data_IF_585112298941
#
_entry.id   IF_585112298941
#
_cell.length_a   1.000
_cell.length_b   1.000
_cell.length_c   1.000
_cell.angle_alpha   90.00
_cell.angle_beta   90.00
_cell.angle_gamma   90.00
#
_symmetry.space_group_name_H-M   'P 1'
#
loop_
_entity.id
_entity.type
_entity.pdbx_description
1 polymer ?
#
# COMPACT_ATOMS: atom_id res chain seq x y z
N UNK A 1 15.45 3.77 -30.28
CA UNK A 1 14.01 3.57 -30.27
C UNK A 1 13.22 4.22 -29.52
N UNK A 2 12.85 5.39 -28.51
CA UNK A 2 11.94 5.19 -27.84
C UNK A 2 10.99 4.18 -27.42
N UNK A 3 10.42 3.95 -26.37
CA UNK A 3 9.28 3.10 -26.22
C UNK A 3 8.65 3.66 -25.49
N UNK A 4 6.74 3.37 -25.93
CA UNK A 4 6.31 4.05 -24.70
C UNK A 4 5.47 2.60 -24.51
N UNK A 5 4.92 2.27 -23.10
CA UNK A 5 3.76 1.53 -23.11
C UNK A 5 2.95 2.31 -21.95
N UNK A 6 1.68 1.78 -22.15
CA UNK A 6 0.58 2.32 -21.37
C UNK A 6 -0.29 0.76 -20.99
N UNK A 7 -0.41 0.96 -19.65
CA UNK A 7 -1.38 -0.11 -19.54
C UNK A 7 -2.39 0.24 -18.26
N UNK A 8 -3.86 -0.31 -18.75
CA UNK A 8 -5.36 0.17 -18.39
C UNK A 8 -4.90 -1.11 -17.39
N UNK A 9 -5.82 -0.92 -16.00
CA UNK A 9 -6.16 -1.82 -14.73
C UNK A 9 -6.74 -1.57 -13.95
N UNK A 10 -7.26 -2.07 -12.88
CA UNK A 10 -8.40 -1.80 -11.84
C UNK A 10 -7.15 -1.89 -10.59
N UNK A 11 -7.11 -0.76 -9.90
CA UNK A 11 -5.97 -1.04 -8.91
C UNK A 11 -5.74 0.70 -7.94
N UNK A 12 -4.85 0.27 -7.17
CA UNK A 12 -4.57 2.27 -6.46
C UNK A 12 -2.59 1.87 -6.84
N UNK A 13 -2.72 2.90 -6.51
CA UNK A 13 -1.34 3.56 -6.08
C UNK A 13 -0.93 3.31 -4.92
N UNK A 14 0.15 2.72 -4.49
CA UNK A 14 0.98 2.97 -2.93
C UNK A 14 2.48 3.38 -3.00
N UNK A 15 2.38 3.84 -1.61
CA UNK A 15 4.00 4.13 -1.62
C UNK A 15 4.88 2.81 -1.30
N UNK A 16 5.77 2.85 -2.23
CA UNK A 16 6.90 2.44 -2.37
C UNK A 16 7.89 1.69 -1.15
N UNK A 17 8.10 2.77 -0.36
CA UNK A 17 8.65 2.14 0.81
C UNK A 17 7.71 1.38 1.43
N UNK A 18 6.34 1.75 1.92
CA UNK A 18 5.80 1.10 2.85
C UNK A 18 5.36 -0.46 2.52
N UNK A 19 5.18 -0.80 0.89
CA UNK A 19 5.11 -1.81 0.49
C UNK A 19 5.86 -2.44 0.98
N UNK A 20 7.03 -1.81 0.39
CA UNK A 20 8.37 -2.52 0.54
C UNK A 20 8.68 -3.11 2.21
N UNK A 21 8.60 -2.10 2.90
CA UNK A 21 8.42 -2.67 4.58
C UNK A 21 7.57 -3.63 4.93
N UNK A 22 6.13 -3.31 4.03
CA UNK A 22 4.96 -4.72 4.31
C UNK A 22 5.32 -6.21 3.81
N UNK A 23 5.97 -5.29 2.63
CA UNK A 23 6.28 -6.99 2.12
C UNK A 23 7.58 -7.78 2.92
N UNK A 24 8.30 -7.53 3.63
CA UNK A 24 9.48 -7.76 4.39
C UNK A 24 8.81 -8.04 5.63
N UNK A 25 7.89 -7.61 5.65
CA UNK A 25 7.82 -7.71 7.70
C UNK A 25 6.07 -9.01 7.37
N UNK A 26 5.68 -9.12 6.25
CA UNK A 26 4.91 -10.43 5.27
C UNK A 26 5.70 -11.53 5.63
N UNK A 27 7.23 -11.25 5.07
CA UNK A 27 8.04 -12.71 4.77
C UNK A 27 8.25 -13.13 6.10
N UNK A 28 8.38 -12.77 7.10
CA UNK A 28 8.91 -12.85 8.17
C UNK A 28 7.32 -13.66 9.15
N UNK A 29 5.94 -12.95 8.62
CA UNK A 29 4.54 -13.63 9.23
C UNK A 29 3.92 -14.39 8.76
N UNK A 30 4.67 -14.50 7.53
CA UNK A 30 3.17 -15.64 6.80
C UNK A 30 2.80 -16.85 7.24
N UNK A 31 3.67 -17.55 7.98
CA UNK A 31 3.90 -18.25 8.57
C UNK A 31 2.68 -18.54 9.37
N UNK A 32 2.37 -17.65 10.78
CA UNK A 32 1.77 -16.86 11.81
C UNK A 32 0.64 -16.43 11.31
N UNK A 33 0.43 -16.14 10.05
CA UNK A 33 -1.14 -15.20 9.58
C UNK A 33 -1.78 -16.48 8.70
N UNK A 34 -0.92 -17.27 8.14
CA UNK A 34 -1.13 -18.74 7.57
C UNK A 34 -2.69 -19.66 8.93
N UNK A 35 -1.74 -19.77 9.93
CA UNK A 35 -1.54 -20.47 11.12
C UNK A 35 -3.23 -20.25 11.29
N UNK A 36 -3.37 -18.42 12.02
CA UNK A 36 -4.79 -18.10 12.37
C UNK A 36 -5.62 -18.21 11.32
N UNK A 37 -5.70 -18.06 9.54
CA UNK A 37 -6.25 -19.13 8.56
C UNK A 37 -6.85 -19.97 9.20
N UNK A 38 -5.84 -21.23 9.24
CA UNK A 38 -6.16 -22.28 9.30
C UNK A 38 -7.33 -22.79 10.68
N UNK A 39 -6.83 -22.07 11.67
CA UNK A 39 -7.72 -22.06 13.09
C UNK A 39 -8.77 -21.51 12.89
N UNK A 40 -9.24 -20.27 12.03
CA UNK A 40 -10.52 -19.69 11.52
C UNK A 40 -11.29 -20.70 10.67
N UNK A 41 -10.61 -21.48 9.64
CA UNK A 41 -11.51 -22.59 8.79
C UNK A 41 -11.78 -23.50 9.50
N UNK A 42 -11.01 -24.30 10.12
CA UNK A 42 -10.96 -25.43 11.09
C UNK A 42 -12.26 -24.92 12.25
N UNK A 43 -12.30 -23.93 12.90
CA UNK A 43 -13.87 -23.38 13.38
C UNK A 43 -14.62 -23.44 12.97
N UNK A 44 -14.54 -22.48 11.56
CA UNK A 44 -16.14 -22.57 10.86
C UNK A 44 -16.42 -23.57 10.14
N UNK A 45 -15.55 -24.52 10.08
CA UNK A 45 -15.87 -26.37 10.16
C UNK A 45 -16.44 -27.06 11.31
N UNK A 46 -15.63 -26.62 12.41
CA UNK A 46 -16.79 -27.50 13.63
C UNK A 46 -15.37 -28.44 13.96
N UNK A 47 -13.94 -28.16 13.21
CA UNK A 47 -13.23 -29.50 13.52
C UNK A 47 -11.89 -29.13 14.36
N UNK A 48 -11.90 -27.90 14.84
CA UNK A 48 -11.03 -27.68 15.70
C UNK A 48 -10.89 -27.77 16.91
N UNK A 49 -9.59 -29.00 17.57
CA UNK A 49 -9.65 -29.94 18.58
C UNK A 49 -8.28 -29.22 19.16
N UNK A 50 -9.28 -29.31 20.55
CA UNK A 50 -7.97 -28.47 21.32
C UNK A 50 -7.95 -29.79 22.68
N UNK A 51 -7.12 -29.40 23.24
CA UNK A 51 -6.43 -30.62 24.34
C UNK A 51 -6.44 -29.92 25.98
N UNK A 52 -7.33 -28.74 25.91
CA UNK A 52 -7.57 -28.08 27.06
C UNK A 52 -8.62 -28.62 27.74
N UNK A 53 -8.22 -28.59 29.32
CA UNK A 53 -9.13 -29.37 30.73
C UNK A 53 -10.23 -28.75 30.10
N UNK A 54 -11.49 -29.49 30.37
CA UNK A 54 -12.44 -28.67 31.08
C UNK A 54 -12.57 -27.90 32.01
N UNK A 55 -13.93 -26.36 31.53
CA UNK A 55 -13.45 -25.89 32.55
C UNK A 55 -12.81 -24.24 32.45
N UNK A 56 -11.27 -23.91 31.53
CA UNK A 56 -10.66 -22.64 30.84
C UNK A 56 -11.32 -22.39 29.74
N UNK A 57 -11.48 -21.06 29.80
CA UNK A 57 -11.49 -20.26 28.70
C UNK A 57 -10.66 -21.17 27.06
N UNK A 58 -11.13 -21.67 26.21
CA UNK A 58 -10.95 -22.34 25.03
C UNK A 58 -10.59 -21.44 23.51
N UNK A 59 -9.61 -21.38 23.08
CA UNK A 59 -9.20 -21.13 21.62
C UNK A 59 -10.59 -21.08 20.95
N UNK A 60 -11.30 -22.11 21.14
CA UNK A 60 -12.54 -22.69 19.94
C UNK A 60 -13.66 -21.35 20.25
N UNK A 61 -13.94 -20.77 21.60
CA UNK A 61 -14.83 -20.01 22.07
C UNK A 61 -14.88 -18.82 21.45
N UNK A 62 -12.84 -18.05 21.44
CA UNK A 62 -12.99 -17.12 20.76
C UNK A 62 -14.07 -16.77 19.59
N UNK A 63 -14.44 -15.27 19.51
CA UNK A 63 -15.05 -15.12 18.44
C UNK A 63 -14.20 -14.83 17.65
N UNK A 64 -14.74 -14.78 15.98
CA UNK A 64 -13.95 -14.94 14.64
C UNK A 64 -13.59 -13.37 14.86
N UNK A 65 -13.93 -12.16 15.31
CA UNK A 65 -13.17 -10.96 15.45
C UNK A 65 -12.23 -10.71 15.69
N UNK A 66 -11.99 -11.58 17.53
CA UNK A 66 -10.59 -11.41 18.02
C UNK A 66 -9.10 -12.19 17.18
N UNK A 67 -9.81 -13.09 16.08
CA UNK A 67 -8.73 -13.84 16.04
C UNK A 67 -8.59 -12.82 14.44
N UNK A 68 -9.70 -12.10 13.84
CA UNK A 68 -8.77 -11.17 12.87
C UNK A 68 -8.02 -9.79 13.60
N UNK A 69 -8.06 -9.17 14.82
CA UNK A 69 -7.40 -8.24 15.48
C UNK A 69 -6.13 -8.98 15.54
N UNK A 70 -6.06 -10.19 16.55
CA UNK A 70 -4.59 -10.88 15.99
C UNK A 70 -3.77 -11.19 14.65
N UNK A 71 -4.30 -11.38 13.75
CA UNK A 71 -3.78 -10.86 12.80
C UNK A 71 -3.10 -9.92 12.37
N UNK A 72 -4.53 -8.25 12.63
CA UNK A 72 -3.62 -7.28 12.41
C UNK A 72 -2.70 -6.63 13.40
N UNK A 73 -2.45 -7.34 14.53
CA UNK A 73 -1.72 -7.14 15.58
C UNK A 73 -0.38 -7.39 15.34
N UNK A 74 -0.31 -9.01 14.86
CA UNK A 74 1.27 -9.56 14.36
C UNK A 74 1.39 -9.14 13.10
N UNK A 75 0.29 -8.72 12.20
CA UNK A 75 1.09 -7.89 11.07
C UNK A 75 1.58 -6.43 11.62
N UNK A 76 1.37 -5.58 12.37
CA UNK A 76 1.68 -4.48 12.93
C UNK A 76 3.24 -4.44 13.65
N UNK A 77 3.21 -5.01 14.78
CA UNK A 77 4.63 -5.68 15.17
C UNK A 77 5.71 -6.09 14.24
N UNK A 78 5.36 -6.87 13.18
CA UNK A 78 6.50 -7.09 12.16
C UNK A 78 6.31 -6.16 11.48
N UNK A 79 5.58 -5.10 10.89
CA UNK A 79 5.86 -3.65 9.75
C UNK A 79 6.75 -3.23 10.72
N UNK A 80 6.12 -3.03 12.28
CA UNK A 80 6.55 -1.32 13.22
C UNK A 80 8.78 -2.06 13.00
N UNK A 81 8.72 -3.47 12.81
CA UNK A 81 9.78 -3.77 13.60
C UNK A 81 10.88 -3.85 12.19
N UNK A 82 10.49 -4.15 10.63
CA UNK A 82 10.59 -3.71 9.09
C UNK A 82 11.39 -2.13 9.53
N UNK A 83 9.98 -1.48 9.96
CA UNK A 83 10.56 -0.16 9.82
C UNK A 83 11.32 0.31 10.60
N UNK A 84 11.40 -0.10 11.67
CA UNK A 84 12.86 0.34 12.71
C UNK A 84 13.97 0.23 12.16
N UNK A 85 14.00 -1.19 12.02
CA UNK A 85 15.29 -1.62 11.09
C UNK A 85 15.77 -1.02 9.97
N UNK A 86 15.06 -0.30 9.01
CA UNK A 86 14.98 0.24 7.78
C UNK A 86 15.30 1.87 8.41
N UNK A 87 14.53 2.30 9.16
CA UNK A 87 15.01 3.92 10.23
C UNK A 87 16.55 3.52 10.54
N UNK A 88 16.98 2.59 11.32
CA UNK A 88 18.12 2.59 11.77
C UNK A 88 18.88 2.85 10.68
N UNK A 89 18.91 1.87 9.89
CA UNK A 89 19.67 1.84 8.30
C UNK A 89 20.23 3.19 7.91
N UNK A 90 19.23 4.37 7.71
CA UNK A 90 19.09 5.56 7.57
C UNK A 90 19.92 6.42 8.58
N UNK A 91 19.31 6.33 9.89
CA UNK A 91 19.53 7.13 10.60
C UNK A 91 20.24 6.56 12.40
N UNK A 92 21.49 6.40 12.26
CA UNK A 92 21.99 5.75 12.65
C UNK A 92 22.13 6.16 14.49
N UNK A 93 22.40 7.50 14.69
CA UNK A 93 22.00 8.33 15.61
C UNK A 93 20.94 8.08 16.57
N UNK A 94 19.61 7.11 15.94
CA UNK A 94 18.59 7.02 17.06
C UNK A 94 19.49 5.65 17.75
N UNK A 95 20.21 4.59 18.10
CA UNK A 95 20.57 4.20 18.66
C UNK A 95 21.22 4.09 20.05
N UNK A 96 21.56 5.36 20.09
CA UNK A 96 21.78 5.72 21.76
C UNK A 96 20.93 6.29 21.98
N UNK A 97 20.27 5.35 23.47
CA UNK A 97 19.31 5.11 24.02
C UNK A 97 19.61 6.37 25.24
N UNK A 98 20.42 7.24 24.95
CA UNK A 98 20.78 8.50 25.67
C UNK A 98 19.71 9.61 25.72
N UNK A 99 19.04 10.12 24.97
CA UNK A 99 17.67 11.11 25.53
C UNK A 99 16.69 11.24 24.21
N UNK A 100 15.32 10.27 25.13
CA UNK A 100 14.30 10.91 24.12
C UNK A 100 12.89 10.37 24.31
N UNK A 101 12.81 9.71 26.51
CA UNK A 101 12.28 9.37 27.01
C UNK A 101 11.02 9.85 27.04
N UNK A 102 10.98 11.49 26.46
CA UNK A 102 9.37 12.11 26.99
C UNK A 102 8.40 12.17 25.67
N UNK A 103 8.80 11.27 24.13
CA UNK A 103 8.30 11.80 22.95
C UNK A 103 7.80 10.64 22.70
N UNK A 104 7.74 9.16 23.55
CA UNK A 104 7.06 8.15 22.52
C UNK A 104 5.69 7.44 23.00
N UNK A 105 5.09 8.47 24.15
CA UNK A 105 3.50 8.06 25.16
C UNK A 105 2.87 9.03 23.50
N UNK A 106 2.79 9.65 23.01
CA UNK A 106 2.13 9.96 21.73
C UNK A 106 2.04 9.47 20.38
N UNK A 107 3.18 8.36 20.00
CA UNK A 107 2.94 7.97 19.09
C UNK A 107 2.60 6.43 18.74
N UNK A 108 2.08 6.19 19.76
CA UNK A 108 1.49 4.64 19.77
C UNK A 108 0.13 4.86 18.45
N UNK A 109 -0.77 5.54 18.93
CA UNK A 109 -1.38 5.75 17.48
C UNK A 109 -0.87 6.16 16.01
N UNK A 110 -0.16 6.68 16.17
CA UNK A 110 0.58 7.54 14.67
C UNK A 110 0.36 6.23 13.89
N UNK A 111 -0.22 6.62 12.80
CA UNK A 111 0.20 5.46 11.40
C UNK A 111 1.94 5.68 10.91
N UNK A 112 2.68 4.78 11.27
CA UNK A 112 3.64 5.53 11.03
C UNK A 112 3.96 4.79 9.30
N UNK A 113 4.39 6.04 8.57
CA UNK A 113 4.32 6.26 7.22
C UNK A 113 5.54 6.95 6.97
N UNK A 114 6.36 5.90 5.77
CA UNK A 114 7.97 6.41 5.69
C UNK A 114 8.13 8.14 5.48
N UNK A 115 6.77 8.94 4.94
CA UNK A 115 6.70 10.34 5.00
C UNK A 115 7.16 11.13 6.40
N UNK A 116 6.88 10.39 7.84
CA UNK A 116 6.90 11.05 8.74
C UNK A 116 8.33 10.83 9.04
N UNK A 117 9.77 10.19 8.20
CA UNK A 117 10.64 9.46 8.73
C UNK A 117 11.86 10.56 8.06
N UNK A 118 11.01 11.22 6.97
CA UNK A 118 12.57 11.58 6.22
C UNK A 118 12.00 13.55 6.86
N UNK A 119 11.21 14.00 7.47
CA UNK A 119 11.47 15.26 7.63
C UNK A 119 12.23 16.20 8.17
N UNK A 120 13.26 15.22 8.87
CA UNK A 120 14.86 15.88 9.19
C UNK A 120 15.73 15.70 7.68
N UNK A 121 16.03 16.79 7.32
CA UNK A 121 16.85 16.93 6.23
C UNK A 121 18.12 16.09 6.56
N UNK A 122 18.75 15.64 7.43
CA UNK A 122 19.56 14.99 7.21
C UNK A 122 19.40 13.00 6.80
N UNK A 123 17.98 12.60 6.57
CA UNK A 123 17.54 11.26 6.69
C UNK A 123 17.16 11.23 4.74
N UNK A 124 17.32 12.54 3.96
CA UNK A 124 16.90 12.65 2.63
C UNK A 124 18.49 12.18 2.14
N UNK A 125 19.67 13.12 2.19
CA UNK A 125 20.66 13.07 1.78
C UNK A 125 21.35 11.55 1.98
N UNK A 126 21.14 10.89 3.39
CA UNK A 126 21.82 9.50 4.10
C UNK A 126 20.68 8.32 3.13
N UNK A 127 19.91 8.89 2.75
CA UNK A 127 18.86 7.83 1.70
C UNK A 127 19.58 7.99 0.32
N UNK A 128 19.51 9.22 -0.44
CA UNK A 128 20.32 9.48 -1.63
C UNK A 128 21.48 8.59 -1.41
N UNK A 129 22.37 8.98 -0.81
CA UNK A 129 23.87 8.73 -0.53
C UNK A 129 23.79 7.27 -0.58
N UNK A 130 23.23 6.47 -0.46
CA UNK A 130 22.93 4.28 -0.26
C UNK A 130 21.99 4.10 -1.61
N UNK A 131 21.77 5.15 -2.41
CA UNK A 131 21.57 4.41 -4.02
C UNK A 131 19.85 4.47 -3.81
N UNK A 132 18.95 5.48 -2.63
CA UNK A 132 17.71 5.48 -2.79
C UNK A 132 16.60 4.41 -2.79
N UNK A 133 15.59 4.57 -3.59
CA UNK A 133 14.80 3.73 -3.96
C UNK A 133 14.97 2.41 -4.54
N UNK A 134 16.36 2.52 -5.33
CA UNK A 134 17.06 0.94 -6.37
C UNK A 134 17.20 0.52 -5.13
N UNK A 135 18.51 1.42 -4.41
CA UNK A 135 18.97 0.17 -3.35
C UNK A 135 18.41 -0.44 -2.36
N UNK A 136 16.91 0.02 -2.04
CA UNK A 136 16.16 -0.82 -1.14
C UNK A 136 15.50 -2.08 -2.07
N UNK A 137 15.39 -1.69 -3.18
CA UNK A 137 14.78 -2.86 -4.31
C UNK A 137 15.22 -3.60 -4.34
N UNK A 138 16.51 -3.39 -5.40
CA UNK A 138 17.34 -3.98 -6.13
C UNK A 138 18.35 -4.93 -4.57
N UNK A 139 18.20 -4.48 -3.73
CA UNK A 139 19.56 -5.09 -2.82
C UNK A 139 19.54 -6.32 -2.50
N UNK A 140 20.20 -7.36 -3.14
CA UNK A 140 20.89 -8.40 -2.67
C UNK A 140 21.84 -8.47 -1.46
N UNK A 141 21.25 -7.76 -0.93
CA UNK A 141 22.34 -7.83 0.88
C UNK A 141 22.13 -9.43 1.27
N UNK A 142 23.20 -9.69 0.94
CA UNK A 142 24.15 -10.86 2.29
C UNK A 142 23.79 -10.10 3.63
N UNK A 143 22.66 -9.66 4.42
CA UNK A 143 22.75 -8.74 5.56
C UNK A 143 22.95 -10.33 5.93
N UNK A 144 24.88 -10.26 6.27
CA UNK A 144 24.73 -11.24 7.81
C UNK A 144 24.21 -10.57 8.52
N UNK A 145 23.60 -10.78 9.39
CA UNK A 145 22.55 -10.20 10.43
C UNK A 145 23.61 -10.74 11.53
N UNK A 146 24.27 -9.52 12.05
CA UNK A 146 24.46 -9.67 14.10
C UNK A 146 24.33 -11.08 14.40
N UNK A 147 25.62 -11.81 14.74
CA UNK A 147 24.53 -12.85 15.37
C UNK A 147 24.52 -12.65 16.68
N UNK A 148 23.32 -12.10 16.93
CA UNK A 148 22.40 -12.30 18.42
C UNK A 148 21.52 -12.92 18.31
N UNK A 149 21.53 -14.34 18.03
CA UNK A 149 20.81 -15.39 18.60
C UNK A 149 21.38 -17.10 18.28
N UNK A 150 21.79 -17.40 18.79
CA UNK A 150 22.27 -19.16 18.68
C UNK A 150 20.72 -20.14 18.49
N UNK A 151 20.66 -19.68 17.21
CA UNK A 151 19.49 -20.95 16.44
C UNK A 151 19.89 -22.21 15.57
N UNK A 152 19.47 -22.89 15.87
CA UNK A 152 19.93 -24.51 15.70
C UNK A 152 20.39 -24.21 14.01
N UNK A 153 21.51 -24.80 13.54
CA UNK A 153 22.14 -25.68 11.96
C UNK A 153 21.34 -26.26 11.31
N UNK A 154 20.62 -25.89 10.02
CA UNK A 154 19.91 -27.01 9.23
C UNK A 154 18.84 -26.24 8.06
N UNK A 155 19.53 -25.35 6.85
CA UNK A 155 19.38 -25.05 5.95
C UNK A 155 20.18 -25.52 4.84
N UNK A 156 19.80 -26.38 3.80
CA UNK A 156 19.83 -26.50 2.41
C UNK A 156 19.93 -25.37 1.27
N UNK A 157 20.80 -26.17 0.14
CA UNK A 157 21.33 -25.44 -0.55
C UNK A 157 19.84 -25.13 -1.70
N UNK A 158 19.34 -24.42 -1.53
CA UNK A 158 18.72 -23.90 -2.57
C UNK A 158 19.15 -23.41 -3.84
N UNK A 159 18.82 -23.62 -5.24
CA UNK A 159 19.56 -22.99 -6.22
C UNK A 159 18.96 -21.35 -6.88
N UNK A 160 20.01 -21.03 -7.90
CA UNK A 160 19.83 -19.48 -7.80
C UNK A 160 19.12 -19.51 -9.00
N UNK A 161 17.76 -18.54 -8.95
CA UNK A 161 16.67 -18.62 -9.86
C UNK A 161 16.51 -17.11 -9.92
N UNK A 162 16.45 -17.37 -11.26
CA UNK A 162 16.70 -15.65 -12.54
C UNK A 162 16.19 -14.48 -11.43
N UNK A 163 16.72 -13.53 -10.84
CA UNK A 163 17.36 -12.81 -10.59
C UNK A 163 16.50 -11.11 -10.60
N UNK A 164 15.20 -11.23 -9.96
CA UNK A 164 14.36 -10.33 -9.27
C UNK A 164 14.63 -10.28 -8.03
N UNK A 165 14.46 -9.20 -7.31
CA UNK A 165 14.90 -8.11 -6.44
C UNK A 165 14.87 -8.83 -5.03
N UNK A 166 15.18 -9.15 -3.86
CA UNK A 166 14.75 -9.90 -3.00
C UNK A 166 13.28 -8.91 -2.17
N UNK A 167 13.08 -7.16 -2.36
CA UNK A 167 12.49 -7.05 -1.76
C UNK A 167 10.79 -6.54 -2.78
N UNK A 168 11.49 -6.79 -3.84
CA UNK A 168 10.14 -6.57 -4.58
C UNK A 168 9.99 -8.04 -5.29
N UNK A 169 10.57 -9.13 -4.79
CA UNK A 169 9.68 -10.59 -4.36
C UNK A 169 8.84 -10.91 -3.35
N UNK A 170 9.17 -10.25 -2.30
CA UNK A 170 8.41 -10.09 -1.09
C UNK A 170 6.90 -9.41 -1.02
N UNK A 171 7.20 -8.27 -2.14
CA UNK A 171 5.86 -7.70 -2.49
C UNK A 171 4.94 -8.30 -3.43
N UNK A 172 5.21 -9.35 -4.39
CA UNK A 172 4.73 -10.60 -5.53
C UNK A 172 4.35 -11.11 -4.16
N UNK A 173 4.91 -11.71 -3.58
CA UNK A 173 4.58 -12.79 -2.31
C UNK A 173 3.43 -12.08 -1.17
N UNK A 174 3.62 -10.83 -1.28
CA UNK A 174 2.70 -10.12 -0.22
C UNK A 174 1.42 -9.93 -1.15
N UNK A 175 1.44 -9.43 -2.54
CA UNK A 175 -0.11 -9.15 -3.29
C UNK A 175 -0.29 -9.94 -3.68
N UNK A 176 0.33 -11.65 -4.15
CA UNK A 176 -0.58 -12.54 -4.35
C UNK A 176 -0.90 -13.28 -3.87
N UNK A 177 -0.72 -13.53 -1.70
CA UNK A 177 -1.49 -13.63 -0.70
C UNK A 177 -2.84 -13.31 -0.59
N UNK A 178 -2.74 -11.39 -1.05
CA UNK A 178 -4.36 -11.41 -1.67
C UNK A 178 -5.24 -11.65 -2.57
N UNK A 179 -4.12 -11.87 -3.62
CA UNK A 179 -5.14 -12.08 -4.82
C UNK A 179 -4.74 -10.70 -6.17
N UNK A 180 -3.77 -10.14 -5.18
CA UNK A 180 -3.33 -8.96 -5.80
C UNK A 180 -2.40 -8.77 -7.07
N UNK A 181 -1.69 -7.91 -7.84
CA UNK A 181 -0.43 -8.38 -8.51
C UNK A 181 -0.04 -6.43 -8.76
N UNK A 182 1.39 -6.44 -8.82
CA UNK A 182 2.17 -5.44 -9.29
C UNK A 182 1.54 -4.84 -11.21
N UNK A 183 1.28 -4.17 -11.03
CA UNK A 183 0.68 -3.83 -12.54
C UNK A 183 1.88 -3.42 -13.48
N UNK A 184 2.98 -3.11 -13.08
CA UNK A 184 3.98 -2.54 -13.76
C UNK A 184 5.26 -2.80 -12.37
N UNK A 185 6.60 -3.06 -12.88
CA UNK A 185 7.81 -3.32 -11.87
C UNK A 185 8.03 -1.85 -11.55
N UNK A 186 7.79 -0.73 -12.76
CA UNK A 186 8.49 0.64 -12.36
C UNK A 186 7.93 1.35 -11.43
N UNK A 187 8.44 2.07 -10.94
CA UNK A 187 8.15 3.27 -9.77
C UNK A 187 7.28 4.34 -10.57
N UNK A 188 6.19 5.15 -9.73
CA UNK A 188 5.60 5.90 -10.46
C UNK A 188 6.10 7.52 -9.66
N UNK A 189 6.89 8.02 -10.13
CA UNK A 189 7.25 9.13 -9.60
C UNK A 189 7.07 10.42 -9.87
N UNK A 190 6.82 11.47 -9.11
CA UNK A 190 6.51 13.17 -9.25
C UNK A 190 7.84 13.97 -9.91
N UNK A 191 9.15 13.17 -9.27
CA UNK A 191 10.30 13.79 -9.93
C UNK A 191 10.86 13.56 -11.25
N UNK A 192 12.06 14.25 -11.45
CA UNK A 192 13.10 13.46 -12.80
C UNK A 192 13.62 12.42 -12.38
N UNK A 193 13.65 11.86 -10.98
CA UNK A 193 14.13 10.93 -10.70
C UNK A 193 14.19 10.31 -9.92
N UNK A 194 13.24 8.89 -10.69
CA UNK A 194 12.14 7.92 -9.68
C UNK A 194 12.86 7.13 -8.80
N UNK A 195 14.12 6.71 -8.78
CA UNK A 195 15.22 5.64 -7.50
C UNK A 195 15.28 6.83 -6.64
N UNK A 196 15.34 8.07 -6.57
CA UNK A 196 15.59 9.04 -5.43
C UNK A 196 14.48 9.49 -5.29
N UNK A 197 13.17 9.93 -5.74
CA UNK A 197 12.19 10.22 -5.21
C UNK A 197 11.45 9.18 -3.93
N UNK A 198 11.01 9.95 -2.55
CA UNK A 198 10.90 9.00 -1.64
C UNK A 198 8.92 8.74 -1.40
N UNK A 199 8.36 9.69 -2.39
CA UNK A 199 7.36 9.82 -2.58
C UNK A 199 6.58 8.57 -3.44
N UNK A 200 7.67 7.89 -4.06
CA UNK A 200 7.29 7.19 -5.17
C UNK A 200 6.53 6.11 -4.94
N UNK A 201 5.57 5.84 -5.73
CA UNK A 201 4.62 4.63 -5.85
C UNK A 201 4.88 3.60 -6.71
N UNK A 202 4.43 2.14 -6.31
CA UNK A 202 3.97 1.41 -7.13
C UNK A 202 2.34 0.60 -7.81
N UNK A 203 2.26 0.54 -8.89
CA UNK A 203 0.95 0.41 -9.08
C UNK A 203 0.35 -1.04 -8.87
N UNK A 204 -0.38 -1.40 -7.50
CA UNK A 204 -1.15 -2.36 -7.60
C UNK A 204 -2.23 -2.56 -8.34
N UNK A 205 -2.78 -3.70 -9.08
CA UNK A 205 -3.71 -4.24 -9.83
C UNK A 205 -4.40 -5.30 -9.43
N UNK A 206 -5.79 -5.50 -9.78
CA UNK A 206 -6.10 -7.44 -9.83
C UNK A 206 -5.60 -7.71 -10.96
N UNK A 207 -4.79 -9.41 -10.80
CA UNK A 207 -4.56 -9.65 -11.85
C UNK A 207 -5.47 -10.28 -13.09
N UNK A 208 -5.48 -10.02 -13.89
CA UNK A 208 -6.16 -10.39 -15.28
C UNK A 208 -6.37 -11.81 -15.53
N UNK A 209 -8.20 -12.38 -15.68
CA UNK A 209 -8.45 -13.66 -15.30
C UNK A 209 -7.76 -14.57 -16.48
N UNK A 210 -7.72 -14.24 -17.49
CA UNK A 210 -6.96 -15.02 -18.64
C UNK A 210 -4.63 -14.86 -18.45
N UNK A 211 -4.52 -13.96 -17.77
CA UNK A 211 -3.26 -14.05 -17.52
C UNK A 211 -2.63 -13.94 -16.58
N UNK A 212 -2.91 -14.60 -15.24
CA UNK A 212 -2.39 -15.02 -14.05
C UNK A 212 -1.55 -13.89 -13.50
N UNK A 213 -0.59 -13.23 -14.39
CA UNK A 213 0.35 -12.20 -13.77
C UNK A 213 0.86 -11.30 -14.70
N UNK A 214 -0.05 -10.79 -15.60
CA UNK A 214 0.18 -9.46 -16.49
C UNK A 214 -1.47 -8.55 -16.53
N UNK A 215 -0.94 -7.28 -16.37
CA UNK A 215 -2.08 -6.46 -16.88
C UNK A 215 -2.09 -6.23 -18.31
N UNK A 216 -3.06 -5.56 -18.61
CA UNK A 216 -3.15 -5.45 -20.43
C UNK A 216 -2.26 -4.35 -20.37
N UNK A 217 -0.90 -4.71 -21.05
CA UNK A 217 0.02 -3.57 -21.69
C UNK A 217 -0.01 -3.76 -22.90
N UNK A 218 0.29 -2.16 -23.64
CA UNK A 218 0.39 -1.74 -24.77
C UNK A 218 1.71 -1.19 -24.85
N UNK A 219 2.24 -1.48 -25.62
CA UNK A 219 3.59 -1.15 -26.10
C UNK A 219 3.60 -0.38 -27.39
N UNK A 220 3.78 0.78 -27.59
CA UNK A 220 4.77 1.26 -29.04
C UNK A 220 5.99 1.78 -28.99
N UNK A 221 6.32 1.45 -30.16
CA UNK A 221 7.72 2.04 -30.49
C UNK A 221 7.93 3.21 -31.32
N UNK A 222 8.43 4.50 -30.87
CA UNK A 222 8.48 5.59 -31.82
C UNK A 222 9.96 6.08 -31.88
N UNK A 223 9.91 5.94 -33.28
CA UNK A 223 11.24 6.71 -34.45
C UNK A 223 10.95 8.37 -33.63
N UNK A 224 12.58 8.19 -33.42
CA UNK A 224 13.00 9.68 -32.84
C UNK A 224 12.58 10.85 -33.73
N UNK A 225 12.68 10.65 -34.87
CA UNK A 225 12.52 11.52 -36.31
C UNK A 225 11.01 12.05 -36.82
N UNK A 226 10.17 11.14 -36.10
CA UNK A 226 8.42 11.43 -36.58
C UNK A 226 8.04 12.30 -35.49
N UNK A 227 7.36 13.66 -35.48
CA UNK A 227 6.98 13.97 -34.55
C UNK A 227 5.77 13.52 -33.94
N UNK A 228 4.91 14.10 -33.08
CA UNK A 228 3.79 13.43 -32.40
C UNK A 228 3.41 12.20 -33.10
N UNK A 229 3.38 11.06 -32.84
CA UNK A 229 2.54 9.54 -33.03
C UNK A 229 1.37 9.53 -32.30
N UNK A 230 0.52 9.45 -32.82
CA UNK A 230 -1.10 9.13 -32.54
C UNK A 230 -1.32 7.02 -32.14
N UNK A 231 -1.32 6.91 -31.93
CA UNK A 231 -1.83 5.44 -32.00
C UNK A 231 -3.37 5.31 -31.48
N UNK A 232 -4.21 4.09 -32.23
CA UNK A 232 -5.33 4.49 -31.79
C UNK A 232 -5.93 3.06 -31.39
N UNK A 233 -6.19 2.31 -30.28
CA UNK A 233 -6.13 1.09 -29.79
C UNK A 233 -8.07 0.79 -29.54
N UNK A 234 -8.07 -0.58 -29.98
CA UNK A 234 -9.48 -0.52 -29.33
C UNK A 234 -9.14 -1.70 -28.08
N UNK A 235 -10.13 -1.38 -26.83
CA UNK A 235 -10.41 -1.88 -25.66
C UNK A 235 -11.57 -3.21 -26.17
N UNK A 236 -11.01 -4.07 -25.23
CA UNK A 236 -12.32 -4.99 -25.62
C UNK A 236 -13.07 -4.41 -24.06
N UNK A 237 -14.54 -4.54 -23.98
CA UNK A 237 -15.29 -4.45 -22.78
C UNK A 237 -15.22 -5.16 -21.89
N UNK A 238 -14.38 -6.43 -22.01
CA UNK A 238 -14.18 -7.20 -21.26
C UNK A 238 -13.22 -7.19 -20.32
N UNK A 239 -12.61 -6.14 -20.34
CA UNK A 239 -11.29 -5.32 -19.55
C UNK A 239 -12.02 -4.79 -18.58
N UNK A 240 -13.71 -4.54 -18.86
CA UNK A 240 -14.09 -3.59 -17.31
C UNK A 240 -14.78 -4.82 -16.67
N UNK A 241 -14.69 -5.86 -17.04
CA UNK A 241 -15.49 -7.30 -15.89
C UNK A 241 -14.53 -7.58 -14.78
N UNK A 242 -14.99 -6.86 -13.84
CA UNK A 242 -14.39 -6.82 -12.05
C UNK A 242 -14.68 -8.38 -11.62
N UNK A 243 -13.99 -8.87 -11.05
CA UNK A 243 -14.31 -9.86 -9.90
C UNK A 243 -15.41 -9.90 -9.13
N UNK A 244 -16.16 -10.56 -8.22
CA UNK A 244 -16.99 -9.43 -7.11
C UNK A 244 -16.25 -9.49 -6.25
N UNK A 245 -15.33 -9.81 -5.82
CA UNK A 245 -14.35 -9.74 -4.71
C UNK A 245 -13.73 -8.18 -4.66
N UNK A 246 -13.39 -7.94 -6.11
CA UNK A 246 -12.00 -7.07 -6.07
C UNK A 246 -11.68 -6.32 -5.33
N UNK A 247 -12.90 -5.09 -4.56
CA UNK A 247 -12.85 -4.67 -3.69
C UNK A 247 -12.04 -4.85 -2.47
N UNK A 248 -13.05 -6.29 -1.83
CA UNK A 248 -12.41 -7.35 -0.47
C UNK A 248 -11.00 -7.37 -0.51
N UNK A 249 -10.09 -7.28 -1.53
CA UNK A 249 -8.85 -8.46 -2.08
C UNK A 249 -7.77 -6.63 -1.66
N UNK A 250 -8.24 -5.56 -1.72
CA UNK A 250 -7.99 -4.26 -1.70
C UNK A 250 -8.06 -4.02 -0.23
N UNK A 251 -9.16 -4.11 0.27
CA UNK A 251 -9.68 -3.61 1.74
C UNK A 251 -9.15 -4.94 2.41
N UNK A 252 -8.53 -6.20 1.81
CA UNK A 252 -7.99 -7.11 2.97
C UNK A 252 -6.43 -7.05 3.05
N UNK A 253 -5.75 -6.02 2.29
CA UNK A 253 -4.49 -6.15 2.39
C UNK A 253 -4.24 -4.28 2.77
N UNK A 254 -4.87 -3.48 3.06
CA UNK A 254 -4.99 -2.20 4.15
C UNK A 254 -5.17 -2.88 5.41
N UNK A 255 -6.27 -3.25 5.69
CA UNK A 255 -6.47 -4.21 7.20
C UNK A 255 -5.51 -5.06 7.72
N UNK A 256 -4.75 -5.53 6.96
CA UNK A 256 -4.07 -6.69 7.22
C UNK A 256 -2.40 -5.38 7.61
N UNK A 257 -2.34 -4.61 7.32
CA UNK A 257 -1.18 -3.65 7.26
C UNK A 257 -1.86 -2.50 7.11
N UNK A 258 -2.12 -1.53 7.89
CA UNK A 258 -3.01 -0.37 7.88
C UNK A 258 -1.87 0.85 7.54
N UNK A 259 -0.83 0.48 8.23
CA UNK A 259 0.54 1.81 7.23
C UNK A 259 0.50 1.93 5.75
N UNK A 260 0.15 1.13 5.10
CA UNK A 260 0.15 1.00 3.80
C UNK A 260 -1.08 2.04 2.99
N UNK A 261 -0.71 3.17 2.99
CA UNK A 261 -1.33 4.19 1.93
C UNK A 261 -1.54 4.28 0.62
N UNK A 262 -2.66 3.96 0.32
CA UNK A 262 -2.81 4.63 -1.06
C UNK A 262 -2.35 6.08 -0.91
N UNK A 263 -1.48 6.38 -2.22
CA UNK A 263 -1.05 7.43 -2.86
C UNK A 263 -2.06 8.09 -3.69
N UNK A 264 -2.79 9.22 -4.01
CA UNK A 264 -4.09 9.56 -4.66
C UNK A 264 -2.87 9.98 -5.67
N UNK A 265 -2.05 9.53 -6.90
CA UNK A 265 -1.55 10.26 -8.03
C UNK A 265 -2.50 10.75 -8.81
N UNK A 266 -3.58 11.19 -8.43
CA UNK A 266 -4.30 12.70 -9.65
C UNK A 266 -3.35 12.97 -10.44
N UNK A 267 -2.85 12.49 -11.40
CA UNK A 267 -2.37 13.12 -12.31
C UNK A 267 -3.24 13.37 -12.93
N UNK A 268 -3.91 14.44 -12.84
CA UNK A 268 -5.32 15.11 -13.85
C UNK A 268 -5.99 13.92 -15.03
N UNK A 269 -6.87 13.70 -13.67
CA UNK A 269 -7.66 12.87 -14.49
C UNK A 269 -8.86 13.75 -15.94
N UNK A 270 -8.35 13.55 -16.77
CA UNK A 270 -9.17 13.47 -17.71
C UNK A 270 -10.57 14.14 -17.22
N UNK A 271 -10.71 15.21 -16.71
CA UNK A 271 -12.17 15.65 -16.20
C UNK A 271 -12.84 15.73 -17.68
N UNK A 272 -13.81 15.31 -17.72
CA UNK A 272 -14.44 15.82 -19.08
C UNK A 272 -14.58 16.72 -18.47
N UNK A 273 -14.98 17.87 -19.70
CA UNK A 273 -15.12 19.13 -19.63
C UNK A 273 -16.08 19.55 -18.85
N UNK A 274 -16.92 20.49 -17.61
CA UNK A 274 -17.20 20.57 -17.08
C UNK A 274 -19.07 20.84 -17.88
N UNK A 275 -18.49 21.64 -19.22
CA UNK A 275 -19.64 21.65 -20.00
C UNK A 275 -20.91 20.34 -20.65
N UNK A 276 -20.60 19.22 -20.33
CA UNK A 276 -21.35 17.74 -20.57
C UNK A 276 -22.61 17.76 -19.37
N UNK A 277 -21.64 18.01 -18.18
CA UNK A 277 -22.44 18.35 -16.73
C UNK A 277 -23.63 19.34 -16.54
N UNK A 278 -23.95 20.35 -17.33
CA UNK A 278 -24.92 21.41 -16.97
C UNK A 278 -26.00 21.14 -17.95
N UNK A 279 -26.63 19.67 -18.68
CA UNK A 279 -27.42 19.57 -19.41
C UNK A 279 -28.66 18.54 -18.66
N UNK A 280 -28.19 18.39 -17.66
CA UNK A 280 -29.58 16.98 -16.29
C UNK A 280 -29.74 18.39 -15.63
N UNK A 281 -30.67 18.61 -14.95
CA UNK A 281 -31.63 19.13 -13.84
C UNK A 281 -31.44 21.07 -14.20
N UNK A 282 -32.45 21.77 -15.13
CA UNK A 282 -32.89 22.79 -15.17
C UNK A 282 -34.25 22.40 -15.66
N UNK A 283 -35.19 21.53 -14.62
CA UNK A 283 -36.17 21.86 -14.70
C UNK A 283 -37.29 21.64 -13.22
N UNK A 284 -37.33 22.70 -12.97
CA UNK A 284 -38.62 23.18 -11.59
C UNK A 284 -38.50 22.60 -10.46
N UNK A 285 -38.45 23.83 -9.88
CA UNK A 285 -39.45 24.49 -8.35
C UNK A 285 -38.82 24.99 -7.52
N UNK A 286 -38.83 26.72 -8.50
CA UNK A 286 -38.62 27.85 -7.36
C UNK A 286 -40.01 27.75 -6.92
N UNK A 287 -39.87 27.13 -5.13
CA UNK A 287 -41.05 28.11 -4.44
C UNK A 287 -40.70 27.91 -3.29
N UNK A 288 -40.27 28.76 -2.03
CA UNK A 288 -39.98 28.95 -0.63
C UNK A 288 -38.88 28.92 0.01
N UNK A 289 -38.01 30.43 -0.42
CA UNK A 289 -37.09 30.34 0.75
C UNK A 289 -37.61 31.21 1.86
N UNK A 290 -37.93 30.79 2.91
CA UNK A 290 -38.69 31.87 4.04
C UNK A 290 -37.38 31.89 4.80
N UNK A 291 -37.46 33.10 4.85
CA UNK A 291 -35.49 33.37 5.83
C UNK A 291 -35.76 33.38 7.05
N UNK A 292 -35.62 32.08 7.58
CA UNK A 292 -35.71 32.14 9.15
C UNK A 292 -34.05 32.65 9.50
N UNK A 293 -34.27 33.57 10.19
CA UNK A 293 -33.58 34.26 10.81
C UNK A 293 -32.94 33.39 12.03
N UNK A 294 -32.01 32.23 12.15
CA UNK A 294 -31.90 31.84 13.58
C UNK A 294 -30.68 32.49 14.02
N UNK A 295 -30.57 33.79 14.66
CA UNK A 295 -30.14 33.81 15.26
C UNK A 295 -29.56 32.77 16.42
N UNK A 296 -28.91 32.01 16.08
CA UNK A 296 -28.12 30.78 17.07
C UNK A 296 -26.57 31.09 17.46
N UNK A 297 -26.44 31.65 18.90
CA UNK A 297 -25.20 31.37 19.22
C UNK A 297 -24.36 30.19 18.74
N UNK A 298 -23.76 29.86 17.70
CA UNK A 298 -23.19 28.84 18.06
C UNK A 298 -22.11 28.85 19.10
N UNK A 299 -22.25 28.02 19.78
CA UNK A 299 -21.44 27.20 20.99
C UNK A 299 -20.67 26.72 20.39
N UNK A 300 -19.08 27.44 20.44
CA UNK A 300 -17.71 27.05 19.54
C UNK A 300 -17.35 25.40 20.25
N UNK A 301 -17.25 24.93 19.05
CA UNK A 301 -16.81 23.65 19.71
C UNK A 301 -15.61 23.52 20.54
N UNK A 302 -15.58 22.89 21.36
CA UNK A 302 -14.11 22.62 22.11
C UNK A 302 -12.77 22.16 21.38
N UNK A 303 -11.44 23.05 21.71
CA UNK A 303 -10.41 22.32 21.20
C UNK A 303 -10.35 20.68 20.97
N UNK A 304 -10.78 19.49 21.72
CA UNK A 304 -11.14 18.50 21.48
C UNK A 304 -12.13 17.93 20.57
N UNK A 305 -13.32 18.37 20.47
CA UNK A 305 -14.01 18.53 19.33
C UNK A 305 -13.82 18.58 17.76
N UNK A 306 -12.72 20.04 17.61
CA UNK A 306 -11.97 19.92 16.45
C UNK A 306 -11.27 19.26 16.12
N UNK A 307 -10.22 18.96 16.99
CA UNK A 307 -9.66 17.61 17.01
C UNK A 307 -10.35 16.84 16.43
N UNK A 308 -10.96 16.07 16.65
CA UNK A 308 -12.04 14.91 16.34
C UNK A 308 -12.46 15.51 15.16
N UNK A 309 -12.94 16.07 14.95
CA UNK A 309 -13.50 16.20 13.53
C UNK A 309 -12.40 16.57 12.76
N UNK A 310 -11.37 16.69 13.07
CA UNK A 310 -9.92 16.76 11.89
C UNK A 310 -9.82 15.41 11.80
N UNK A 311 -9.25 14.66 12.53
CA UNK A 311 -9.15 12.94 12.59
C UNK A 311 -10.20 12.10 11.80
N UNK A 312 -11.69 13.01 11.83
CA UNK A 312 -12.46 11.51 10.94
C UNK A 312 -12.65 12.04 9.59
N UNK A 313 -12.30 13.34 9.50
CA UNK A 313 -12.34 14.47 7.74
C UNK A 313 -10.56 14.06 7.15
N UNK A 314 -10.17 13.56 7.97
CA UNK A 314 -8.96 12.82 7.47
C UNK A 314 -8.84 11.70 7.05
N UNK A 315 -9.52 10.61 8.02
CA UNK A 315 -9.91 9.57 7.78
C UNK A 315 -10.87 9.14 7.24
N UNK A 316 -11.53 9.94 6.75
CA UNK A 316 -12.57 9.66 5.68
C UNK A 316 -12.31 9.85 4.21
N UNK A 317 -11.62 11.33 4.13
CA UNK A 317 -10.74 11.22 2.78
C UNK A 317 -9.45 10.27 2.63
N UNK A 318 -9.01 9.69 3.88
CA UNK A 318 -7.69 8.27 2.88
C UNK A 318 -8.76 7.68 3.15
N UNK A 319 -10.02 7.04 3.54
CA UNK A 319 -11.40 6.08 3.47
C UNK A 319 -11.76 6.27 1.44
N UNK A 320 -11.61 7.33 1.13
CA UNK A 320 -11.96 7.56 -0.06
C UNK A 320 -10.69 7.58 -1.14
N UNK A 321 -9.61 7.88 -0.94
CA UNK A 321 -8.31 7.66 -1.35
C UNK A 321 -7.47 6.37 -1.62
N UNK A 322 -8.45 5.21 -0.43
CA UNK A 322 -8.27 4.06 -0.70
C UNK A 322 -8.99 2.58 -1.67
N UNK A 323 -10.01 3.83 -1.97
CA UNK A 323 -11.00 3.19 -3.33
C UNK A 323 -10.26 2.66 -4.53
N UNK A 324 -9.84 1.42 -4.88
CA UNK A 324 -9.61 0.97 -6.09
C UNK A 324 -10.20 1.10 -7.25
N UNK A 325 -9.43 1.88 -8.35
CA UNK A 325 -10.38 2.52 -9.55
C UNK A 325 -9.90 2.41 -10.62
N UNK A 326 -10.50 2.20 -11.77
CA UNK A 326 -9.70 2.50 -13.36
C UNK A 326 -8.27 3.29 -13.24
N UNK A 327 -7.08 2.73 -13.92
CA UNK A 327 -5.98 3.65 -13.88
C UNK A 327 -5.72 3.31 -15.45
N UNK A 328 -4.59 4.25 -15.56
CA UNK A 328 -4.53 3.90 -17.43
C UNK A 328 -2.76 4.57 -16.38
N UNK A 329 -2.33 3.84 -16.64
CA UNK A 329 -0.62 4.06 -16.54
C UNK A 329 0.41 4.22 -17.74
N UNK A 330 0.67 5.44 -17.99
CA UNK A 330 1.38 5.33 -18.68
C UNK A 330 3.06 5.68 -18.47
N UNK A 331 3.99 4.95 -19.35
CA UNK A 331 5.54 4.69 -19.05
C UNK A 331 6.22 5.03 -20.37
N UNK A 332 7.21 5.45 -20.27
CA UNK A 332 8.54 5.98 -21.58
C UNK A 332 9.89 5.03 -20.98
N UNK A 333 10.01 4.96 -21.76
CA UNK A 333 11.70 4.78 -21.89
C UNK A 333 12.21 5.83 -23.14
N UNK A 334 12.94 6.76 -22.86
CA UNK A 334 13.83 7.94 -23.18
C UNK A 334 14.87 6.92 -23.62
N UNK A 335 15.39 6.61 -25.04
CA UNK A 335 16.52 6.45 -25.26
C UNK A 335 18.18 7.22 -24.55
N UNK A 336 19.10 6.30 -24.21
CA UNK A 336 20.13 6.67 -23.50
C UNK A 336 20.89 7.25 -24.57
#
# INVERSE_FOLDING_TARGET
MCQSSSSLFFGVTVSTLDLCTAGAAFAHVKGTLLGVDLILARRAKGRLVTSVPDGKTDVRSLPAEVWQLVKVAVARVAYVDEYRHLEFRYHPCLSTDEYCEEDEVEREDAVLTFSNLITDDWSYDGFCAKGGLDAIVQKREKVRLCPARPALRGQANTPARADGSRAEQDVVQLLAHFGLCLASSSFLSHGDMPSWDIESSWAVALPFVRDESKCPELTVEIPHEMGPAHNLFRISDAVFSLPGDAHTRFRRLFTSFPAISSTSLATDTLRPAPEAAAVVTETGCEEGKEKVKKGGKSRGLSKDERKKERRVKEWEKRRVERQPGWMLLGTGLSCA
#
